data_IF_233728076845
#
_entry.id   IF_233728076845
#
_cell.length_a   1.000
_cell.length_b   1.000
_cell.length_c   1.000
_cell.angle_alpha   90.00
_cell.angle_beta   90.00
_cell.angle_gamma   90.00
#
_symmetry.space_group_name_H-M   'P 1'
#
loop_
_entity.id
_entity.type
_entity.pdbx_description
1 polymer ?
#
# COMPACT_ATOMS: atom_id res chain seq x y z
N UNK A 1 28.79 -0.96 -25.90
CA UNK A 1 27.62 -0.93 -25.92
C UNK A 1 27.44 0.26 -25.95
N UNK A 2 26.69 1.03 -27.25
CA UNK A 2 27.12 2.37 -27.52
C UNK A 2 26.47 3.33 -26.70
N UNK A 3 27.06 4.57 -26.65
CA UNK A 3 27.14 5.73 -25.75
C UNK A 3 25.93 6.24 -25.85
N UNK A 4 24.71 7.21 -26.84
CA UNK A 4 23.69 7.41 -27.83
C UNK A 4 22.60 6.51 -27.00
N UNK A 5 22.69 5.12 -26.87
CA UNK A 5 21.71 4.45 -26.16
C UNK A 5 21.75 4.85 -24.53
N UNK A 6 22.90 4.89 -23.89
CA UNK A 6 23.23 5.27 -22.85
C UNK A 6 22.46 7.06 -22.21
N UNK A 7 22.85 7.31 -23.08
CA UNK A 7 22.49 9.21 -23.14
C UNK A 7 21.14 9.33 -23.47
N UNK A 8 19.90 8.26 -24.80
CA UNK A 8 18.77 8.49 -24.16
C UNK A 8 18.22 8.10 -23.14
N UNK A 9 18.89 6.58 -22.17
CA UNK A 9 18.32 6.54 -21.21
C UNK A 9 18.54 7.35 -20.06
N UNK A 10 20.14 8.10 -20.05
CA UNK A 10 20.36 9.31 -18.69
C UNK A 10 19.14 10.46 -18.88
N UNK A 11 18.79 10.55 -20.25
CA UNK A 11 17.83 11.74 -20.79
C UNK A 11 16.57 11.20 -19.87
N UNK A 12 16.33 10.21 -20.45
CA UNK A 12 14.59 9.58 -20.03
C UNK A 12 14.64 9.31 -18.68
N UNK A 13 16.05 8.80 -17.98
CA UNK A 13 15.67 9.11 -16.08
C UNK A 13 15.52 10.76 -15.87
N UNK A 14 16.63 11.68 -16.40
CA UNK A 14 16.57 12.97 -15.68
C UNK A 14 14.66 13.73 -16.01
N UNK A 15 14.09 13.37 -17.24
CA UNK A 15 12.64 13.68 -17.01
C UNK A 15 12.10 13.39 -16.08
N UNK A 16 12.33 11.73 -15.93
CA UNK A 16 11.29 11.13 -14.87
C UNK A 16 11.35 11.83 -13.63
N UNK A 17 12.25 11.70 -12.90
CA UNK A 17 12.59 12.84 -11.62
C UNK A 17 12.69 13.83 -11.62
N UNK A 18 12.59 14.61 -12.73
CA UNK A 18 11.96 16.38 -12.68
C UNK A 18 10.94 15.92 -12.59
N UNK A 19 10.15 15.41 -13.23
CA UNK A 19 8.59 15.49 -13.11
C UNK A 19 8.07 15.04 -12.24
N UNK A 20 8.61 14.07 -11.43
CA UNK A 20 8.48 13.08 -10.46
C UNK A 20 8.62 14.50 -8.88
N UNK A 21 9.44 15.11 -9.24
CA UNK A 21 9.93 15.94 -8.40
C UNK A 21 9.07 17.16 -8.28
N UNK A 22 8.27 17.63 -9.31
CA UNK A 22 7.80 18.59 -9.51
C UNK A 22 6.45 18.39 -8.73
N UNK A 23 5.72 16.96 -9.28
CA UNK A 23 4.42 16.86 -8.90
C UNK A 23 4.69 16.60 -7.54
N UNK A 24 5.63 16.34 -6.69
CA UNK A 24 5.80 16.01 -5.35
C UNK A 24 5.27 17.07 -4.58
N UNK A 25 6.09 17.81 -5.03
CA UNK A 25 6.16 19.34 -4.59
C UNK A 25 4.69 20.19 -4.80
N UNK A 26 4.33 19.94 -5.97
CA UNK A 26 2.57 20.27 -6.19
C UNK A 26 1.49 19.75 -5.05
N UNK A 27 1.79 18.16 -5.02
CA UNK A 27 0.67 17.47 -3.90
C UNK A 27 1.13 17.85 -2.48
N UNK A 28 2.25 18.10 -2.24
CA UNK A 28 2.94 19.18 -0.68
C UNK A 28 1.76 20.43 -0.61
N UNK A 29 1.98 21.45 -1.59
CA UNK A 29 1.38 22.38 -1.72
C UNK A 29 0.04 21.90 -1.21
N UNK A 30 -0.67 21.31 -1.96
CA UNK A 30 -2.43 20.64 -1.84
C UNK A 30 -2.90 20.37 -0.90
N UNK A 31 -2.02 19.84 0.38
CA UNK A 31 -1.96 19.64 1.71
C UNK A 31 -1.35 20.25 3.04
N UNK A 32 -1.83 19.67 4.04
CA UNK A 32 -1.32 19.95 5.43
C UNK A 32 -0.15 18.61 5.63
N UNK A 33 0.18 17.75 5.15
CA UNK A 33 0.92 16.69 5.21
C UNK A 33 1.91 16.84 4.85
N UNK A 34 3.04 16.72 5.92
CA UNK A 34 4.52 16.64 5.81
C UNK A 34 5.10 15.41 5.84
N UNK A 35 6.68 15.00 5.09
CA UNK A 35 7.55 14.13 5.44
C UNK A 35 7.88 14.47 6.66
N UNK A 36 7.89 13.53 7.61
CA UNK A 36 8.75 12.86 8.93
C UNK A 36 9.81 12.52 8.30
N UNK A 37 9.42 11.26 7.90
CA UNK A 37 10.61 10.96 7.70
C UNK A 37 10.85 9.76 6.34
N UNK A 38 12.17 9.66 5.70
CA UNK A 38 12.33 9.25 4.63
C UNK A 38 13.11 7.75 4.74
N UNK A 39 13.03 6.75 4.12
CA UNK A 39 14.23 5.87 3.78
C UNK A 39 14.38 4.88 5.12
N UNK A 40 13.41 5.05 5.89
CA UNK A 40 13.67 4.32 6.96
C UNK A 40 13.29 2.86 7.41
N UNK A 41 14.80 2.40 7.29
CA UNK A 41 14.67 0.86 8.49
C UNK A 41 13.99 0.68 9.52
N UNK A 42 13.10 -1.01 9.76
CA UNK A 42 12.62 -1.46 10.52
C UNK A 42 13.38 -2.66 10.74
N UNK A 43 13.35 -3.06 11.81
CA UNK A 43 14.44 -4.33 12.53
C UNK A 43 15.78 -4.18 12.50
N UNK A 44 16.53 -5.12 12.17
CA UNK A 44 18.27 -4.77 12.29
C UNK A 44 19.27 -4.55 10.77
N UNK A 45 19.34 -3.32 10.75
CA UNK A 45 19.98 -2.48 11.42
C UNK A 45 19.02 -1.19 11.41
N UNK A 46 17.96 -0.99 11.35
CA UNK A 46 16.71 -0.05 11.22
C UNK A 46 16.45 0.72 12.55
N UNK A 47 16.46 1.73 12.47
CA UNK A 47 15.41 2.91 13.51
C UNK A 47 14.56 2.52 14.25
N UNK A 48 13.63 1.77 13.43
CA UNK A 48 12.51 1.49 13.81
C UNK A 48 12.60 -0.06 14.70
N UNK A 49 11.60 -0.18 15.43
CA UNK A 49 11.72 -1.89 16.32
C UNK A 49 10.96 -2.82 14.70
N UNK A 50 11.71 -3.89 14.60
CA UNK A 50 10.49 -4.86 13.52
C UNK A 50 9.15 -5.44 14.58
N UNK A 51 8.51 -5.43 13.56
CA UNK A 51 7.10 -6.02 13.56
C UNK A 51 7.35 -7.49 14.17
N UNK A 52 7.65 -7.72 15.38
CA UNK A 52 7.39 -9.68 15.95
C UNK A 52 5.89 -9.98 16.20
N UNK A 53 5.66 -11.63 15.93
CA UNK A 53 4.68 -12.20 15.95
C UNK A 53 5.01 -13.41 16.20
N UNK A 54 4.20 -13.77 17.72
CA UNK A 54 4.73 -15.00 17.90
C UNK A 54 3.91 -15.96 17.38
N UNK A 55 4.07 -16.82 16.79
CA UNK A 55 4.19 -18.16 15.96
C UNK A 55 3.73 -19.43 16.88
N UNK A 56 4.89 -19.89 17.28
CA UNK A 56 4.29 -21.47 17.87
C UNK A 56 5.40 -20.62 19.18
N UNK A 57 4.99 -21.05 20.57
CA UNK A 57 5.71 -21.34 22.16
C UNK A 57 6.76 -20.34 22.05
N UNK A 58 8.03 -20.85 21.25
CA UNK A 58 9.46 -20.27 21.70
C UNK A 58 10.32 -20.05 20.10
N UNK A 59 9.13 -19.52 19.24
CA UNK A 59 9.88 -18.97 17.48
C UNK A 59 8.80 -18.05 17.44
N UNK A 60 9.54 -16.87 17.02
CA UNK A 60 8.67 -15.73 16.87
C UNK A 60 9.17 -15.50 15.51
N UNK A 61 8.07 -14.54 14.83
CA UNK A 61 8.54 -14.22 13.07
C UNK A 61 8.80 -13.11 13.47
N UNK A 62 10.25 -12.24 12.42
CA UNK A 62 10.19 -10.77 12.94
C UNK A 62 10.46 -10.32 11.37
N UNK A 63 9.64 -9.38 11.31
CA UNK A 63 9.56 -8.97 9.85
C UNK A 63 10.79 -7.68 9.71
N UNK A 64 11.33 -7.85 9.18
CA UNK A 64 12.50 -6.42 8.77
C UNK A 64 12.57 -5.83 7.43
N UNK A 65 12.23 -4.50 7.32
CA UNK A 65 12.56 -3.95 6.14
C UNK A 65 12.94 -2.35 6.19
N UNK A 66 12.64 -1.95 5.27
CA UNK A 66 12.31 0.06 5.07
C UNK A 66 11.23 0.58 4.58
N UNK A 67 10.69 1.42 5.18
CA UNK A 67 9.63 2.41 4.77
C UNK A 67 9.99 3.53 3.62
N UNK A 68 9.69 3.66 2.68
CA UNK A 68 9.71 4.67 1.87
C UNK A 68 9.45 6.70 1.94
N UNK A 69 8.57 6.20 2.39
CA UNK A 69 8.53 7.91 3.47
C UNK A 69 7.06 7.74 4.16
N UNK A 70 7.44 8.49 5.11
CA UNK A 70 6.30 8.73 6.41
C UNK A 70 6.11 9.91 6.64
N UNK A 71 4.60 10.35 6.04
CA UNK A 71 4.09 11.86 6.58
C UNK A 71 3.37 12.00 7.88
N UNK A 72 3.50 13.21 8.57
CA UNK A 72 2.54 13.22 9.36
C UNK A 72 1.27 14.30 9.20
N UNK A 73 0.02 14.50 9.31
CA UNK A 73 -0.14 15.82 9.87
C UNK A 73 -1.08 15.90 11.03
N UNK A 74 -1.24 16.96 11.71
CA UNK A 74 -1.77 17.24 12.93
C UNK A 74 -3.39 18.50 12.92
N UNK A 75 -4.57 17.55 13.26
CA UNK A 75 -5.47 18.17 13.40
C UNK A 75 -6.23 17.87 14.87
N UNK A 76 -6.14 19.12 15.62
CA UNK A 76 -6.84 18.70 16.96
C UNK A 76 -5.65 18.06 17.44
N UNK A 77 -5.88 17.87 18.74
CA UNK A 77 -5.16 16.74 19.62
C UNK A 77 -4.58 15.48 18.84
N UNK A 78 -5.11 15.18 17.75
CA UNK A 78 -4.94 13.95 17.05
C UNK A 78 -3.09 14.30 16.13
N UNK A 79 -2.56 13.58 15.96
CA UNK A 79 -1.27 13.18 15.24
C UNK A 79 -1.81 12.04 14.32
N UNK A 80 -1.72 12.62 13.14
CA UNK A 80 -2.20 11.56 11.88
C UNK A 80 -1.13 10.73 10.92
N UNK A 81 -0.66 9.62 10.90
CA UNK A 81 0.61 9.16 10.22
C UNK A 81 -0.17 8.34 8.69
N UNK A 82 0.46 8.85 8.00
CA UNK A 82 0.51 7.84 6.52
C UNK A 82 1.81 7.65 6.41
N UNK A 83 2.22 6.63 4.84
CA UNK A 83 2.79 6.09 4.53
C UNK A 83 2.47 5.85 3.28
N UNK A 84 3.87 6.53 2.28
CA UNK A 84 3.96 6.13 0.79
C UNK A 84 5.19 5.78 0.28
N UNK A 85 4.83 4.59 -0.70
CA UNK A 85 5.67 3.82 -1.32
C UNK A 85 5.70 4.29 -2.99
N UNK A 86 7.01 4.30 -3.28
CA UNK A 86 7.42 4.65 -4.53
C UNK A 86 7.61 3.50 -5.55
N UNK A 87 6.38 2.91 -6.00
CA UNK A 87 6.64 2.25 -7.30
C UNK A 87 6.60 2.43 -8.73
N UNK A 88 7.46 2.26 -9.83
CA UNK A 88 7.80 2.43 -11.24
C UNK A 88 6.59 1.73 -11.84
N UNK A 89 6.08 2.57 -12.63
CA UNK A 89 4.92 2.36 -13.05
C UNK A 89 3.16 2.34 -12.77
N UNK A 90 2.48 2.03 -13.13
CA UNK A 90 0.74 1.98 -12.12
C UNK A 90 0.66 0.66 -11.51
N UNK A 91 0.48 1.21 -10.36
CA UNK A 91 0.63 0.10 -9.07
C UNK A 91 -0.43 0.08 -8.06
N UNK A 92 -1.77 -0.14 -7.76
CA UNK A 92 -2.83 0.17 -7.18
C UNK A 92 -2.67 -0.95 -5.88
N UNK A 93 -3.42 -0.73 -4.92
CA UNK A 93 -4.44 -1.35 -3.67
C UNK A 93 -5.56 -2.20 -4.27
N UNK A 94 -5.62 -3.21 -3.57
CA UNK A 94 -7.40 -3.70 -3.73
C UNK A 94 -7.04 -4.37 -2.39
N UNK A 95 -8.52 -4.35 -1.58
CA UNK A 95 -8.97 -4.78 -0.28
C UNK A 95 -8.70 -6.63 -0.61
N UNK A 96 -9.59 -7.07 -1.77
CA UNK A 96 -8.95 -8.45 -2.20
C UNK A 96 -7.70 -8.92 -2.37
N UNK A 97 -6.82 -8.13 -2.63
CA UNK A 97 -5.39 -8.76 -2.91
C UNK A 97 -4.65 -8.44 -1.48
N UNK A 98 -5.28 -7.76 -0.20
CA UNK A 98 -4.86 -7.50 0.83
C UNK A 98 -5.47 -9.51 1.63
N UNK A 99 -7.03 -9.11 1.61
CA UNK A 99 -7.62 -10.37 1.86
C UNK A 99 -6.60 -11.64 1.49
N UNK A 100 -6.39 -12.02 0.39
CA UNK A 100 -5.77 -13.35 0.15
C UNK A 100 -4.03 -13.46 0.23
N UNK A 101 -3.59 -11.97 1.01
CA UNK A 101 -2.47 -12.28 1.46
C UNK A 101 -1.07 -12.12 0.38
N UNK A 102 -1.94 -11.73 -1.02
CA UNK A 102 -0.97 -11.05 -1.81
C UNK A 102 -0.19 -9.95 -2.10
N UNK A 103 -0.62 -8.94 -1.53
CA UNK A 103 0.10 -7.28 -1.04
C UNK A 103 -0.28 -6.89 0.07
N UNK A 104 0.65 -7.38 0.96
CA UNK A 104 0.59 -6.52 2.15
C UNK A 104 1.13 -5.71 2.43
N UNK A 105 2.51 -5.34 1.69
CA UNK A 105 3.48 -4.23 2.21
C UNK A 105 3.25 -2.87 2.66
N UNK A 106 2.69 -2.28 2.20
CA UNK A 106 1.58 -1.20 2.40
C UNK A 106 0.86 -1.19 4.18
N UNK A 107 0.37 -2.43 4.03
CA UNK A 107 -0.22 -2.23 5.34
C UNK A 107 0.49 -3.04 6.83
N UNK A 108 1.87 -3.25 6.01
CA UNK A 108 2.93 -3.69 7.43
C UNK A 108 3.53 -2.52 7.79
N UNK A 109 3.86 -1.78 6.32
CA UNK A 109 4.98 -0.57 6.88
C UNK A 109 3.75 0.52 7.65
N UNK A 110 2.49 0.88 7.29
CA UNK A 110 1.43 1.57 8.50
C UNK A 110 1.63 0.65 9.95
N UNK A 111 1.30 -0.40 9.92
CA UNK A 111 1.23 -1.38 11.17
C UNK A 111 2.27 -0.87 11.97
N UNK A 112 3.42 -0.93 11.36
CA UNK A 112 4.65 -0.80 11.92
C UNK A 112 5.58 0.57 12.77
N UNK A 113 4.44 1.74 11.72
CA UNK A 113 4.75 3.07 12.24
C UNK A 113 3.81 3.13 12.83
N UNK A 114 2.67 2.67 12.95
CA UNK A 114 2.04 3.10 14.30
C UNK A 114 2.42 2.30 15.58
N UNK A 115 2.88 0.94 15.58
CA UNK A 115 3.35 0.45 16.60
C UNK A 115 4.65 1.34 17.01
N UNK A 116 5.15 2.05 16.14
CA UNK A 116 6.82 2.64 16.85
C UNK A 116 6.31 4.44 16.77
N UNK A 117 4.60 4.44 17.07
CA UNK A 117 4.66 5.71 17.20
C UNK A 117 4.96 6.68 18.24
N UNK A 118 5.03 6.47 19.07
CA UNK A 118 5.38 6.62 20.67
C UNK A 118 7.22 6.88 20.41
N UNK A 119 8.19 6.15 19.31
CA UNK A 119 9.62 6.42 18.99
C UNK A 119 9.65 7.01 17.48
N UNK A 120 8.62 7.64 17.32
CA UNK A 120 8.59 8.44 16.05
C UNK A 120 7.95 10.41 16.86
N UNK A 121 7.30 9.82 17.74
CA UNK A 121 6.12 11.30 17.83
C UNK A 121 6.63 11.19 19.33
N UNK A 122 5.86 11.70 20.24
CA UNK A 122 5.95 11.57 21.75
C UNK A 122 4.12 11.31 21.93
N UNK A 123 4.19 10.48 21.30
CA UNK A 123 2.37 9.92 21.76
C UNK A 123 2.11 9.22 20.78
N UNK A 124 0.38 8.79 20.91
CA UNK A 124 -0.46 7.87 20.16
C UNK A 124 0.01 8.61 18.64
N UNK A 125 -0.44 7.64 17.20
CA UNK A 125 -0.87 8.56 16.23
C UNK A 125 -2.04 7.65 15.23
N UNK A 126 -2.71 7.89 14.66
CA UNK A 126 -3.76 7.70 13.93
C UNK A 126 -3.84 7.55 12.85
N UNK A 127 -4.06 6.10 11.97
CA UNK A 127 -3.84 5.67 10.33
C UNK A 127 -4.45 6.61 9.62
N UNK A 128 -3.37 7.33 9.28
CA UNK A 128 -4.20 8.10 8.11
C UNK A 128 -4.80 7.69 6.66
N UNK A 129 -3.56 6.82 6.26
CA UNK A 129 -3.85 6.37 5.08
C UNK A 129 -2.26 5.35 4.30
N UNK A 130 -2.36 4.52 3.35
CA UNK A 130 -1.21 4.25 2.85
C UNK A 130 -1.65 3.78 1.53
N UNK A 131 -0.63 4.73 0.93
CA UNK A 131 -0.61 5.07 -0.47
C UNK A 131 0.49 4.48 -1.67
N UNK A 132 0.64 4.01 -2.74
CA UNK A 132 1.95 4.50 -3.37
C UNK A 132 1.69 5.45 -4.49
N UNK A 133 2.77 6.20 -5.01
CA UNK A 133 3.08 6.73 -5.93
C UNK A 133 3.87 6.33 -7.09
N UNK A 134 2.99 6.74 -8.25
CA UNK A 134 3.58 6.10 -9.24
C UNK A 134 4.91 6.65 -9.73
N UNK A 135 6.25 6.76 -10.04
CA UNK A 135 7.22 7.00 -10.71
C UNK A 135 6.74 6.74 -12.26
N UNK A 136 6.57 7.67 -13.06
CA UNK A 136 6.50 7.66 -14.22
C UNK A 136 6.71 8.58 -15.23
N UNK A 137 6.71 8.30 -16.50
CA UNK A 137 6.51 9.82 -17.61
C UNK A 137 5.27 9.25 -17.89
N UNK A 138 4.21 9.82 -18.00
CA UNK A 138 2.60 9.06 -18.19
C UNK A 138 2.58 10.05 -19.90
N UNK A 139 1.98 9.28 -20.82
CA UNK A 139 1.93 9.44 -22.27
C UNK A 139 0.32 9.37 -22.12
N UNK A 140 0.37 10.82 -22.46
CA UNK A 140 -1.13 10.99 -22.40
C UNK A 140 -1.83 10.97 -24.07
N UNK A 141 -3.15 10.17 -23.93
CA UNK A 141 -3.41 9.24 -25.06
C UNK A 141 -5.09 10.31 -25.09
N UNK A 142 -4.88 11.28 -26.14
CA UNK A 142 -5.57 12.13 -26.81
C UNK A 142 -6.36 11.88 -27.91
N UNK A 143 -8.14 11.68 -27.97
CA UNK A 143 -8.64 11.42 -28.72
C UNK A 143 -8.99 12.66 -29.87
N UNK A 144 -8.79 13.53 -29.40
CA UNK A 144 -8.82 14.98 -30.08
C UNK A 144 -8.14 16.04 -29.68
N UNK A 145 -7.61 16.91 -30.16
CA UNK A 145 -6.70 17.89 -29.51
C UNK A 145 -7.27 18.57 -28.20
N UNK A 146 -6.22 18.86 -27.51
CA UNK A 146 -6.58 19.47 -25.74
C UNK A 146 -5.86 20.74 -25.86
N UNK A 147 -6.29 21.27 -25.06
CA UNK A 147 -5.83 22.44 -24.31
C UNK A 147 -4.63 22.12 -23.60
N UNK A 148 -3.55 23.01 -23.29
CA UNK A 148 -2.64 22.85 -22.51
C UNK A 148 -2.88 22.64 -20.60
N UNK A 149 -4.13 23.43 -20.65
CA UNK A 149 -4.76 23.44 -19.30
C UNK A 149 -4.91 21.51 -19.04
N UNK A 150 -5.90 21.40 -19.70
CA UNK A 150 -5.92 19.62 -20.22
C UNK A 150 -5.44 18.43 -19.69
N UNK A 151 -4.41 18.99 -21.08
CA UNK A 151 -3.06 17.94 -20.65
C UNK A 151 -2.51 18.62 -19.57
N UNK A 152 -1.96 19.32 -18.97
CA UNK A 152 -1.69 19.44 -17.38
C UNK A 152 -2.43 18.26 -16.78
N UNK A 153 -3.65 18.82 -16.49
CA UNK A 153 -4.93 17.73 -16.04
C UNK A 153 -4.90 16.43 -16.07
N UNK A 154 -5.20 16.17 -17.16
CA UNK A 154 -4.39 14.73 -17.53
C UNK A 154 -3.01 14.32 -17.00
N UNK A 155 -2.31 15.00 -17.25
CA UNK A 155 -0.69 15.17 -16.64
C UNK A 155 -0.97 14.66 -15.05
N UNK A 156 -1.35 15.58 -14.24
CA UNK A 156 -1.63 15.49 -12.73
C UNK A 156 -2.34 14.35 -12.56
N UNK A 157 -3.63 13.43 -13.45
CA UNK A 157 -4.33 12.16 -12.80
C UNK A 157 -3.65 11.23 -12.81
N UNK A 158 -2.35 11.17 -13.66
CA UNK A 158 -1.33 9.97 -14.28
C UNK A 158 -0.97 9.74 -12.54
N UNK A 159 -0.20 11.00 -11.90
CA UNK A 159 0.28 10.73 -10.87
C UNK A 159 -0.54 10.86 -9.26
N UNK A 160 -1.65 10.75 -9.44
CA UNK A 160 -2.84 10.54 -8.14
C UNK A 160 -2.32 9.25 -7.38
N UNK A 161 -2.16 9.52 -6.24
CA UNK A 161 -1.69 8.52 -5.74
C UNK A 161 -3.07 7.33 -5.31
N UNK A 162 -2.63 6.39 -5.06
CA UNK A 162 -2.85 5.32 -5.44
C UNK A 162 -3.16 4.15 -4.35
N UNK A 163 -4.16 3.99 -3.43
CA UNK A 163 -4.05 3.41 -1.80
C UNK A 163 -5.45 3.48 -1.26
N UNK A 164 -5.21 3.21 0.25
CA UNK A 164 -6.35 3.66 1.25
C UNK A 164 -6.48 4.43 1.90
N UNK A 165 -7.04 5.44 1.96
CA UNK A 165 -6.97 6.72 3.54
C UNK A 165 -8.11 6.77 3.83
N UNK A 166 -7.96 6.59 5.75
CA UNK A 166 -9.10 7.02 6.33
C UNK A 166 -9.88 7.61 5.52
N UNK A 167 -11.28 7.38 6.34
CA UNK A 167 -12.86 7.85 5.62
C UNK A 167 -13.27 9.06 6.56
N UNK A 168 -12.68 10.02 7.12
CA UNK A 168 -12.44 11.04 7.81
C UNK A 168 -12.38 12.62 6.82
N UNK A 169 -13.66 13.49 7.06
CA UNK A 169 -13.50 14.35 5.80
C UNK A 169 -12.43 15.24 6.73
N UNK A 170 -12.10 15.57 7.80
CA UNK A 170 -11.33 16.50 8.06
C UNK A 170 -9.72 16.11 7.11
N UNK A 171 -9.52 14.99 7.66
CA UNK A 171 -8.23 14.22 7.20
C UNK A 171 -8.27 14.61 5.53
N UNK A 172 -9.57 14.21 4.87
CA UNK A 172 -8.95 14.21 3.40
C UNK A 172 -8.29 15.60 3.17
N UNK A 173 -9.66 16.52 3.50
CA UNK A 173 -8.57 18.11 3.61
C UNK A 173 -7.89 18.43 4.00
N UNK A 174 -6.87 17.63 5.23
CA UNK A 174 -5.80 17.45 5.34
C UNK A 174 -4.57 17.14 4.45
N UNK A 175 -4.84 16.06 3.58
CA UNK A 175 -4.53 15.59 2.43
C UNK A 175 -4.80 16.73 0.89
N UNK A 176 -5.98 17.15 1.11
CA UNK A 176 -6.42 18.11 -0.52
C UNK A 176 -6.94 19.48 0.11
N UNK A 177 -6.35 20.32 0.48
CA UNK A 177 -7.57 21.61 1.21
C UNK A 177 -8.54 21.84 -0.02
N UNK A 178 -8.33 21.89 -1.66
CA UNK A 178 -9.48 22.56 -2.26
C UNK A 178 -10.06 21.41 -2.88
N UNK A 179 -10.49 20.13 -2.57
CA UNK A 179 -11.27 18.99 -2.79
C UNK A 179 -12.71 19.49 -3.11
N UNK A 180 -12.79 19.69 -4.78
CA UNK A 180 -14.47 19.84 -5.02
C UNK A 180 -14.34 18.73 -6.16
N UNK A 181 -15.46 17.67 -5.45
CA UNK A 181 -15.41 16.70 -6.62
C UNK A 181 -14.22 15.18 -5.84
N UNK A 182 -13.65 15.69 -7.19
CA UNK A 182 -12.77 14.14 -7.38
C UNK A 182 -11.25 15.02 -6.94
N UNK A 183 -10.43 14.54 -6.02
CA UNK A 183 -9.03 14.95 -5.97
C UNK A 183 -8.69 14.50 -6.86
N UNK A 184 -7.39 15.55 -7.07
CA UNK A 184 -6.64 14.79 -7.74
C UNK A 184 -5.31 14.53 -7.51
N UNK A 185 -5.05 14.61 -6.08
CA UNK A 185 -3.79 14.23 -5.26
C UNK A 185 -3.99 12.51 -4.81
N UNK A 186 -5.53 12.29 -4.19
CA UNK A 186 -5.78 10.87 -3.30
C UNK A 186 -6.79 10.54 -3.84
N UNK A 187 -7.17 8.75 -3.49
CA UNK A 187 -7.79 8.29 -4.14
C UNK A 187 -9.30 8.19 -3.32
N UNK A 188 -10.03 10.17 -3.59
CA UNK A 188 -11.00 9.77 -2.75
C UNK A 188 -12.03 10.69 -4.00
N UNK A 189 -12.68 10.89 -3.94
CA UNK A 189 -13.92 11.65 -4.12
C UNK A 189 -15.29 12.01 -3.26
N UNK A 190 -15.44 13.52 -2.92
CA UNK A 190 -16.41 13.64 -2.19
C UNK A 190 -17.37 14.19 -2.91
N UNK A 191 -18.78 14.05 -2.51
CA UNK A 191 -20.55 14.49 -3.01
C UNK A 191 -20.69 15.71 -2.79
N UNK A 192 -21.81 16.42 -3.26
CA UNK A 192 -22.42 17.79 -2.71
C UNK A 192 -23.14 17.65 -1.46
N UNK A 193 -23.64 16.11 -0.96
CA UNK A 193 -24.09 16.17 0.29
C UNK A 193 -22.87 16.01 1.16
N UNK A 194 -21.62 16.10 0.95
CA UNK A 194 -20.53 15.89 2.47
C UNK A 194 -20.16 14.11 2.57
N UNK A 195 -20.69 12.87 1.51
CA UNK A 195 -20.41 12.12 1.68
C UNK A 195 -19.43 11.57 0.94
N UNK A 196 -18.23 10.39 1.04
CA UNK A 196 -17.34 9.84 -0.09
C UNK A 196 -18.52 9.46 -1.11
N UNK A 197 -17.98 9.70 -2.27
CA UNK A 197 -18.35 8.88 -3.58
C UNK A 197 -18.28 7.62 -3.52
N UNK A 198 -18.81 6.51 -4.46
CA UNK A 198 -18.79 5.53 -4.10
C UNK A 198 -17.45 4.17 -4.60
N UNK A 199 -16.76 5.16 -5.69
CA UNK A 199 -15.31 4.58 -6.22
C UNK A 199 -14.32 5.29 -5.31
N UNK A 200 -14.61 5.73 -4.13
CA UNK A 200 -13.33 6.33 -3.31
C UNK A 200 -12.75 5.42 -2.33
N UNK A 201 -11.21 5.25 -2.26
CA UNK A 201 -10.74 3.73 -1.54
C UNK A 201 -10.53 4.64 -0.04
N UNK A 202 -11.75 4.63 0.76
CA UNK A 202 -11.69 5.16 2.15
C UNK A 202 -11.77 3.49 3.28
N UNK A 203 -10.98 3.67 4.38
CA UNK A 203 -11.85 2.43 4.89
C UNK A 203 -11.84 3.57 6.40
N UNK A 204 -12.79 2.91 7.00
CA UNK A 204 -13.22 2.74 8.51
C UNK A 204 -12.30 3.45 9.62
N UNK A 205 -12.09 3.90 10.94
CA UNK A 205 -11.05 3.46 11.93
C UNK A 205 -11.24 1.64 12.39
N UNK A 206 -12.37 1.33 12.27
CA UNK A 206 -12.97 -0.04 12.82
C UNK A 206 -12.61 -1.26 11.78
N UNK A 207 -12.68 -0.61 10.52
CA UNK A 207 -12.47 -1.27 8.75
C UNK A 207 -10.64 -1.14 8.97
N UNK A 208 -10.01 -0.33 9.40
CA UNK A 208 -8.01 -0.10 9.73
C UNK A 208 -7.88 -1.51 10.82
N UNK A 209 -8.57 -1.60 11.99
CA UNK A 209 -8.53 -2.40 13.06
C UNK A 209 -8.53 -3.88 12.19
N UNK A 210 -9.80 -3.83 12.08
CA UNK A 210 -9.80 -5.51 11.31
C UNK A 210 -8.71 -5.81 10.44
N UNK A 211 -8.13 -4.84 9.11
CA UNK A 211 -7.05 -5.20 8.32
C UNK A 211 -5.81 -5.59 9.11
N UNK A 212 -5.89 -4.83 10.19
CA UNK A 212 -4.39 -5.29 10.63
C UNK A 212 -4.29 -6.69 12.23
N UNK A 213 -5.22 -6.36 12.43
CA UNK A 213 -5.80 -8.05 12.97
C UNK A 213 -5.87 -9.02 11.58
N UNK A 214 -6.53 -9.00 10.52
CA UNK A 214 -6.17 -9.91 9.74
C UNK A 214 -4.70 -10.02 9.12
N UNK A 215 -3.96 -9.29 9.05
CA UNK A 215 -2.50 -9.07 8.64
C UNK A 215 -2.24 -9.50 9.51
N UNK A 216 -1.63 -9.68 10.73
CA UNK A 216 -1.20 -10.31 11.88
C UNK A 216 -1.41 -11.58 11.54
N UNK A 217 -2.66 -12.22 11.03
CA UNK A 217 -3.04 -13.93 11.24
C UNK A 217 -2.72 -14.49 10.11
N UNK A 218 -2.30 -13.89 8.96
CA UNK A 218 -2.00 -14.20 7.66
C UNK A 218 -0.21 -13.97 7.90
N UNK A 219 0.27 -13.20 8.33
CA UNK A 219 1.92 -13.56 8.42
C UNK A 219 1.98 -14.44 9.46
N UNK A 220 1.27 -14.62 11.34
CA UNK A 220 1.63 -15.45 12.16
C UNK A 220 1.11 -16.83 11.10
N UNK A 221 0.41 -17.16 10.51
CA UNK A 221 -0.04 -18.35 9.53
C UNK A 221 0.73 -18.83 8.75
N UNK A 222 1.52 -17.79 7.98
CA UNK A 222 2.72 -17.76 7.09
C UNK A 222 4.17 -18.72 7.77
N UNK A 223 3.91 -17.87 8.96
CA UNK A 223 5.27 -18.01 9.93
C UNK A 223 5.62 -19.35 10.20
N UNK A 224 4.06 -19.81 10.44
CA UNK A 224 3.91 -21.38 10.98
C UNK A 224 3.82 -22.42 10.73
N UNK A 225 3.70 -22.20 8.98
CA UNK A 225 3.51 -23.27 7.86
C UNK A 225 5.07 -23.02 7.68
N UNK A 226 6.16 -22.07 7.52
CA UNK A 226 6.94 -21.97 6.97
C UNK A 226 7.97 -22.86 7.91
N UNK A 227 7.68 -22.56 9.14
CA UNK A 227 8.19 -23.30 10.57
C UNK A 227 7.80 -24.49 10.71
N UNK A 228 6.98 -25.27 10.03
CA UNK A 228 6.64 -26.66 9.92
C UNK A 228 6.79 -27.21 9.17
N UNK A 229 7.64 -26.52 7.60
CA UNK A 229 8.24 -27.48 6.66
C UNK A 229 7.19 -27.09 6.13
N UNK A 230 6.46 -26.70 5.50
CA UNK A 230 5.28 -27.12 3.97
C UNK A 230 5.87 -25.84 3.07
N UNK A 231 5.94 -27.10 1.80
CA UNK A 231 7.20 -26.68 0.76
C UNK A 231 6.06 -26.87 -0.40
N UNK A 232 4.80 -27.59 0.07
CA UNK A 232 3.93 -27.76 -1.45
C UNK A 232 3.43 -26.64 -2.54
N UNK A 233 3.23 -27.22 -3.46
CA UNK A 233 3.19 -26.76 -4.54
C UNK A 233 1.97 -25.92 -5.16
N UNK A 234 1.45 -25.05 -4.23
CA UNK A 234 -0.03 -24.48 -4.13
C UNK A 234 0.12 -23.14 -4.97
N UNK A 235 0.45 -23.21 -6.31
CA UNK A 235 0.34 -21.77 -7.22
C UNK A 235 -0.89 -21.62 -7.13
N UNK A 236 -1.58 -20.19 -7.32
CA UNK A 236 -2.67 -19.30 -7.04
C UNK A 236 -2.86 -18.98 -8.37
N UNK A 237 -4.33 -19.51 -8.86
CA UNK A 237 -4.59 -18.43 -9.82
C UNK A 237 -5.95 -17.70 -9.49
N UNK A 238 -5.94 -16.31 -10.24
CA UNK A 238 -6.35 -14.96 -9.91
C UNK A 238 -6.91 -14.39 -11.28
N UNK A 239 -8.27 -14.24 -11.91
CA UNK A 239 -8.23 -13.37 -12.99
C UNK A 239 -7.81 -13.70 -14.34
N UNK A 240 -6.90 -14.41 -14.08
CA UNK A 240 -6.17 -15.02 -15.43
C UNK A 240 -4.95 -15.26 -15.34
N UNK A 241 -4.74 -14.44 -14.08
CA UNK A 241 -2.98 -14.39 -13.67
C UNK A 241 -2.72 -15.57 -12.46
N UNK A 242 -1.78 -15.74 -12.68
CA UNK A 242 -1.27 -16.90 -12.42
C UNK A 242 0.00 -16.56 -11.50
N UNK A 243 0.14 -17.10 -9.95
CA UNK A 243 2.00 -17.29 -9.57
C UNK A 243 2.96 -17.77 -10.55
N UNK A 244 2.66 -18.13 -11.34
CA UNK A 244 3.87 -18.82 -12.33
C UNK A 244 4.31 -18.07 -12.97
N UNK A 245 3.71 -17.27 -13.54
CA UNK A 245 3.89 -16.06 -14.90
C UNK A 245 5.29 -15.35 -14.97
N UNK A 246 5.41 -15.32 -13.52
CA UNK A 246 7.38 -14.45 -13.36
C UNK A 246 7.64 -14.84 -12.26
N UNK A 247 7.49 -16.48 -12.11
CA UNK A 247 8.02 -16.98 -11.11
C UNK A 247 9.38 -18.22 -12.04
N UNK A 248 10.52 -17.60 -11.57
CA UNK A 248 11.44 -18.50 -12.12
C UNK A 248 12.32 -19.63 -11.33
N UNK A 249 11.28 -20.32 -10.52
CA UNK A 249 12.15 -22.05 -10.39
C UNK A 249 10.52 -22.72 -11.03
N UNK A 250 9.94 -22.28 -12.10
CA UNK A 250 9.38 -23.25 -12.53
C UNK A 250 9.61 -24.51 -13.35
N UNK A 251 10.97 -24.75 -13.97
CA UNK A 251 11.11 -25.77 -14.09
C UNK A 251 11.79 -26.73 -12.91
N UNK A 252 12.00 -25.97 -11.79
CA UNK A 252 12.75 -27.04 -10.66
C UNK A 252 11.24 -27.75 -9.98
N UNK A 253 9.81 -26.83 -9.64
CA UNK A 253 8.93 -27.37 -9.52
C UNK A 253 8.09 -28.26 -10.16
N UNK A 254 8.46 -28.53 -11.76
CA UNK A 254 8.09 -29.27 -11.90
C UNK A 254 6.31 -29.44 -12.23
N UNK A 255 5.56 -28.45 -12.12
CA UNK A 255 3.63 -27.98 -11.83
C UNK A 255 3.32 -28.48 -12.89
N UNK A 256 2.74 -29.13 -13.01
CA UNK A 256 1.94 -29.82 -14.57
C UNK A 256 0.56 -30.11 -14.09
N UNK A 257 -0.63 -29.94 -14.66
CA UNK A 257 -2.14 -30.46 -14.66
C UNK A 257 -2.31 -32.05 -14.85
N UNK A 258 -1.44 -32.47 -16.16
CA UNK A 258 -1.68 -33.37 -16.56
C UNK A 258 -1.65 -34.98 -15.15
N UNK A 259 -0.47 -34.26 -14.56
CA UNK A 259 -0.53 -35.12 -13.68
C UNK A 259 -0.80 -35.04 -12.25
N UNK A 260 -1.81 -34.37 -12.53
CA UNK A 260 -3.07 -34.02 -11.13
C UNK A 260 -2.61 -32.65 -10.33
N UNK A 261 -2.00 -32.07 -10.60
CA UNK A 261 -1.36 -30.97 -9.86
C UNK A 261 -2.46 -29.88 -10.31
N UNK A 262 -3.07 -29.04 -9.51
CA UNK A 262 -4.06 -27.81 -9.48
C UNK A 262 -3.73 -26.40 -8.88
N UNK A 263 -4.20 -25.53 -9.10
CA UNK A 263 -3.73 -24.28 -8.81
C UNK A 263 -5.36 -23.94 -8.18
N UNK A 264 -4.98 -23.49 -6.62
CA UNK A 264 -5.50 -22.63 -6.04
C UNK A 264 -6.58 -21.33 -6.61
N UNK A 265 -7.55 -21.88 -6.89
CA UNK A 265 -8.66 -20.41 -7.27
C UNK A 265 -8.87 -19.60 -5.92
N UNK A 266 -8.18 -18.41 -6.48
CA UNK A 266 -9.29 -17.28 -5.76
C UNK A 266 -10.10 -16.72 -6.17
N UNK A 267 -11.11 -16.29 -5.25
CA UNK A 267 -12.58 -15.81 -5.94
C UNK A 267 -11.68 -14.46 -6.07
N UNK A 268 -12.30 -13.41 -6.83
CA UNK A 268 -12.47 -12.00 -7.19
C UNK A 268 -13.48 -11.59 -6.43
N UNK A 269 -13.25 -10.40 -5.04
CA UNK A 269 -14.11 -10.23 -4.23
C UNK A 269 -14.36 -8.95 -4.41
N UNK A 270 -15.95 -8.04 -4.30
CA UNK A 270 -15.86 -6.88 -3.80
C UNK A 270 -15.28 -6.95 -2.50
N UNK A 271 -15.20 -5.78 -2.23
CA UNK A 271 -15.16 -4.72 -1.53
C UNK A 271 -15.70 -5.45 -0.16
N UNK A 272 -17.51 -5.28 -0.44
CA UNK A 272 -18.46 -5.79 0.74
C UNK A 272 -18.34 -7.08 1.14
N UNK A 273 -18.16 -8.17 -0.21
CA UNK A 273 -17.47 -9.23 0.64
C UNK A 273 -16.61 -9.89 1.15
N UNK A 274 -15.48 -8.80 1.07
CA UNK A 274 -14.07 -8.61 1.49
C UNK A 274 -14.09 -8.59 3.37
N UNK A 275 -15.24 -7.58 3.24
CA UNK A 275 -15.55 -7.33 4.28
C UNK A 275 -16.20 -8.27 5.55
N UNK A 276 -17.10 -8.90 4.69
CA UNK A 276 -17.91 -10.17 5.42
C UNK A 276 -17.22 -11.23 6.04
N UNK A 277 -15.70 -11.44 5.45
CA UNK A 277 -14.78 -12.40 5.59
C UNK A 277 -13.84 -11.84 6.38
N UNK A 278 -13.29 -10.81 6.67
CA UNK A 278 -12.69 -10.38 7.15
C UNK A 278 -13.07 -10.18 9.16
N UNK A 279 -12.72 -11.30 9.88
CA UNK A 279 -13.17 -11.12 11.29
C UNK A 279 -13.40 -10.03 11.76
N UNK A 280 -14.43 -9.58 12.17
CA UNK A 280 -14.68 -8.21 13.15
C UNK A 280 -14.14 -8.10 14.82
N UNK A 281 -13.47 -9.45 15.16
CA UNK A 281 -12.72 -9.47 16.35
C UNK A 281 -11.39 -9.74 16.02
N UNK A 282 -10.74 -9.07 16.82
CA UNK A 282 -9.04 -9.69 16.95
C UNK A 282 -9.40 -11.44 17.06
N UNK A 283 -8.62 -12.06 16.28
CA UNK A 283 -8.74 -13.67 16.91
C UNK A 283 -7.56 -13.33 17.99
N UNK A 284 -8.35 -13.91 19.52
CA UNK A 284 -7.16 -13.68 20.42
C UNK A 284 -5.95 -15.25 20.08
N UNK A 285 -5.08 -14.15 20.06
CA UNK A 285 -3.36 -14.67 19.33
C UNK A 285 -3.52 -15.02 20.98
N UNK A 286 -3.41 -16.45 21.46
CA UNK A 286 -2.58 -17.06 22.45
C UNK A 286 -1.75 -16.64 22.91
N UNK A 287 -1.37 -15.88 23.89
CA UNK A 287 0.18 -15.82 23.96
C UNK A 287 0.11 -14.30 24.99
N UNK A 288 -0.20 -13.75 26.01
CA UNK A 288 0.45 -12.58 26.61
C UNK A 288 0.59 -11.93 26.64
N UNK A 289 0.10 -10.70 26.58
CA UNK A 289 0.53 -9.06 26.81
C UNK A 289 2.21 -8.76 26.69
N UNK A 290 2.05 -7.90 25.80
CA UNK A 290 3.39 -6.85 25.93
C UNK A 290 2.50 -5.31 25.98
N UNK A 291 3.21 -5.04 26.90
CA UNK A 291 3.56 -3.48 27.41
C UNK A 291 4.09 -2.94 26.95
#
# INVERSE_FOLDING_TARGET
>A
MSSQRQLYFTRKLQRVVETTALVLVDHTCCGSFRPLKLEVGFGYPGELEPLRLAVRDEASLQLIGRIDRIDQARWGDEVYLRVIDYKSGTVGISLDDIYHGLRLQLLVYLDVVLSNARRLLDGAAVPAGMLYFSIQNPVIRARAPMSREAIEQEKRKAFKLKGMVLAERELVNLMDQDIDGDSQVIPVGIKKDGEFKAGSMVVTREQFDRLRCHLHHILAGAGGEILAGEVGIAPYRKKGRRACDYCRFKSVCQFDLMIGNKFRVLKDLKNDEVWEKIPEHPVEMGGDGFA
#
